data_IF_629454997771
#
_entry.id   IF_629454997771
#
_cell.length_a   1.000
_cell.length_b   1.000
_cell.length_c   1.000
_cell.angle_alpha   90.00
_cell.angle_beta   90.00
_cell.angle_gamma   90.00
#
_symmetry.space_group_name_H-M   'P 1'
#
loop_
_entity.id
_entity.type
_entity.pdbx_description
1 polymer ?
#
# COMPACT_ATOMS: atom_id res chain seq x y z
N UNK A 1 9.33 6.25 -6.78
CA UNK A 1 10.11 6.79 -5.35
C UNK A 1 9.62 7.88 -5.00
N UNK A 2 8.88 8.73 -4.95
CA UNK A 2 8.14 9.58 -3.78
C UNK A 2 7.62 9.20 -2.23
N UNK A 3 6.79 7.94 -2.53
CA UNK A 3 6.51 7.26 -1.10
C UNK A 3 7.88 6.61 -0.45
N UNK A 4 8.83 5.95 -1.25
CA UNK A 4 10.22 5.70 -0.35
C UNK A 4 11.01 6.32 0.05
N UNK A 5 10.97 7.62 -0.19
CA UNK A 5 11.78 9.16 -0.05
C UNK A 5 10.75 9.43 1.36
N UNK A 6 9.41 9.70 1.57
CA UNK A 6 8.71 10.13 2.14
C UNK A 6 9.09 9.42 3.57
N UNK A 7 8.66 8.27 3.75
CA UNK A 7 8.76 7.06 4.51
C UNK A 7 10.47 7.45 5.18
N UNK A 8 11.43 7.20 4.46
CA UNK A 8 12.78 7.54 4.93
C UNK A 8 13.22 9.07 5.42
N UNK A 9 12.31 9.76 5.45
CA UNK A 9 12.18 11.20 6.21
C UNK A 9 11.44 11.58 7.05
N UNK A 10 10.30 10.51 7.13
CA UNK A 10 8.62 10.38 8.18
C UNK A 10 9.39 9.67 9.57
N UNK A 11 10.16 8.66 9.14
CA UNK A 11 10.56 7.66 10.61
C UNK A 11 12.26 8.02 10.96
N UNK A 12 12.17 7.72 11.98
CA UNK A 12 14.02 7.50 12.88
C UNK A 12 15.11 6.95 12.14
N UNK A 13 16.08 7.28 12.06
CA UNK A 13 16.62 7.01 10.83
C UNK A 13 17.49 5.33 11.60
N UNK A 14 17.69 5.00 12.90
CA UNK A 14 17.94 3.84 13.37
C UNK A 14 16.98 2.87 13.21
N UNK A 15 15.69 3.20 12.92
CA UNK A 15 14.40 1.99 12.68
C UNK A 15 14.93 1.21 11.48
N UNK A 16 14.70 0.28 11.25
CA UNK A 16 14.57 -1.14 10.10
C UNK A 16 13.12 -0.96 9.87
N UNK A 17 12.78 -0.53 8.59
CA UNK A 17 11.66 -0.34 7.84
C UNK A 17 11.07 -2.00 6.96
N UNK A 18 10.34 -2.23 7.91
CA UNK A 18 10.12 -4.03 6.96
C UNK A 18 8.68 -3.49 6.22
N UNK A 19 8.94 -3.66 4.55
CA UNK A 19 7.96 -3.59 3.76
C UNK A 19 7.92 -4.94 2.98
N UNK A 20 5.86 -5.51 3.24
CA UNK A 20 5.63 -6.47 2.68
C UNK A 20 4.75 -6.00 1.48
N UNK A 21 5.56 -6.58 0.54
CA UNK A 21 4.96 -6.42 -1.25
C UNK A 21 4.44 -7.22 -1.65
N UNK A 22 3.68 -7.29 -2.52
CA UNK A 22 3.03 -8.43 -3.87
C UNK A 22 4.27 -8.13 -4.62
N UNK A 23 3.80 -9.08 -5.79
CA UNK A 23 4.89 -9.36 -6.62
C UNK A 23 5.24 -8.45 -7.66
N UNK A 24 4.30 -7.19 -7.65
CA UNK A 24 3.98 -6.52 -8.77
C UNK A 24 5.52 -6.04 -9.14
N UNK A 25 5.17 -5.91 -11.05
CA UNK A 25 6.91 -5.98 -11.19
C UNK A 25 7.42 -4.09 -11.00
N UNK A 26 6.36 -3.24 -11.10
CA UNK A 26 7.11 -2.02 -10.41
C UNK A 26 7.99 -1.77 -9.39
N UNK A 27 7.91 -2.58 -8.40
CA UNK A 27 8.95 -3.16 -7.25
C UNK A 27 10.21 -3.55 -7.38
N UNK A 28 9.73 -4.53 -8.75
CA UNK A 28 11.17 -4.54 -9.13
C UNK A 28 11.89 -4.33 -10.18
N UNK A 29 11.52 -2.51 -10.75
CA UNK A 29 12.10 -1.77 -11.26
C UNK A 29 13.42 -1.62 -10.99
N UNK A 30 15.09 -1.93 -12.21
CA UNK A 30 16.09 -1.06 -11.76
C UNK A 30 16.34 -0.30 -11.23
N UNK A 31 15.60 0.72 -11.16
CA UNK A 31 15.57 1.75 -10.79
C UNK A 31 15.15 2.08 -8.96
N UNK A 32 13.81 1.71 -8.76
CA UNK A 32 13.90 0.42 -7.24
C UNK A 32 14.85 0.21 -6.22
N UNK A 33 15.20 -1.32 -7.15
CA UNK A 33 16.09 -2.07 -6.64
C UNK A 33 17.54 -1.21 -6.20
N UNK A 34 18.07 0.00 -7.01
CA UNK A 34 18.83 0.27 -6.87
C UNK A 34 19.14 1.21 -5.86
N UNK A 35 17.69 1.87 -5.62
CA UNK A 35 17.08 2.73 -4.35
C UNK A 35 17.59 1.83 -3.12
N UNK A 36 16.70 0.75 -2.96
CA UNK A 36 16.88 -0.18 -1.94
C UNK A 36 18.62 -0.43 -1.76
N UNK A 37 19.27 -0.86 -2.38
CA UNK A 37 20.58 -1.00 -2.53
C UNK A 37 21.25 0.12 -1.37
N UNK A 38 20.84 1.30 -2.07
CA UNK A 38 21.42 2.81 -1.46
C UNK A 38 20.78 2.28 0.91
N UNK A 39 19.69 1.92 0.95
CA UNK A 39 18.97 2.03 1.97
C UNK A 39 18.62 1.14 2.67
N UNK A 40 20.04 0.45 3.33
CA UNK A 40 19.87 -0.92 3.62
C UNK A 40 18.45 -1.04 5.04
N UNK A 41 18.41 0.02 5.74
CA UNK A 41 17.33 0.41 6.90
C UNK A 41 15.80 -0.42 5.98
N UNK A 42 15.88 -0.50 4.70
CA UNK A 42 14.90 -0.55 4.10
C UNK A 42 14.47 -2.36 3.98
N UNK A 43 14.41 -3.38 4.75
CA UNK A 43 14.04 -4.81 4.30
C UNK A 43 12.48 -5.16 3.47
N UNK A 44 13.12 -5.19 2.34
CA UNK A 44 11.68 -5.85 1.37
C UNK A 44 11.40 -7.26 1.37
N UNK A 45 10.53 -7.63 1.60
CA UNK A 45 9.31 -8.76 1.54
C UNK A 45 8.68 -9.36 1.01
N UNK A 46 9.16 -9.84 0.12
CA UNK A 46 7.42 -10.51 -1.11
C UNK A 46 6.82 -11.19 -0.70
N UNK A 47 5.76 -11.06 -0.15
CA UNK A 47 4.47 -12.49 -0.28
C UNK A 47 4.89 -13.30 -0.73
N UNK A 48 4.70 -15.10 -1.02
CA UNK A 48 4.80 -15.91 -2.01
C UNK A 48 3.81 -15.46 -3.30
N UNK A 49 4.29 -16.08 -4.29
CA UNK A 49 3.58 -16.15 -5.55
C UNK A 49 1.86 -16.57 -5.28
N UNK A 50 1.12 -16.05 -6.34
CA UNK A 50 -0.26 -16.60 -5.89
C UNK A 50 -0.92 -16.53 -4.54
N UNK A 51 -0.02 -15.84 -3.69
CA UNK A 51 -1.30 -15.50 -2.04
C UNK A 51 -1.66 -14.19 -1.98
N UNK A 52 -2.61 -13.76 -2.75
CA UNK A 52 -2.86 -12.67 -2.72
C UNK A 52 -3.64 -12.24 -1.33
N UNK A 53 -4.27 -14.07 -1.16
CA UNK A 53 -4.67 -13.59 0.97
C UNK A 53 -3.71 -13.40 1.75
N UNK A 54 -2.70 -13.07 1.59
CA UNK A 54 -1.51 -12.29 2.69
C UNK A 54 -1.56 -11.06 2.53
N UNK A 55 -1.85 -10.73 1.39
CA UNK A 55 -1.78 -9.38 0.89
C UNK A 55 -3.03 -8.32 2.23
N UNK A 56 -2.74 -8.19 2.97
CA UNK A 56 -3.13 -7.21 3.91
C UNK A 56 -4.07 -5.98 3.16
N UNK A 57 -3.81 -5.51 2.08
CA UNK A 57 -3.58 -4.04 1.04
C UNK A 57 -4.95 -4.52 0.34
N UNK A 58 -5.21 -6.21 -0.11
CA UNK A 58 -6.14 -6.40 -0.99
C UNK A 58 -7.34 -7.09 0.00
N UNK A 59 -6.88 -7.43 1.44
CA UNK A 59 -8.06 -7.56 2.51
C UNK A 59 -9.16 -6.43 2.91
N UNK A 60 -8.58 -5.59 3.23
CA UNK A 60 -9.12 -4.07 3.12
C UNK A 60 -9.85 -3.60 1.81
N UNK A 61 -9.14 -3.68 0.87
CA UNK A 61 -10.01 -3.30 -0.33
C UNK A 61 -11.30 -4.21 -0.20
N UNK A 62 -11.15 -5.51 0.02
CA UNK A 62 -12.13 -6.38 0.11
C UNK A 62 -13.52 -5.57 1.03
N UNK A 63 -13.04 -4.89 2.40
CA UNK A 63 -13.67 -4.81 2.96
C UNK A 63 -14.35 -3.31 2.64
N UNK A 64 -13.67 -2.59 2.44
CA UNK A 64 -14.03 -1.23 1.88
C UNK A 64 -15.07 -1.66 0.48
N UNK A 65 -15.46 -2.49 -0.37
CA UNK A 65 -15.76 -2.80 -1.33
C UNK A 65 -17.16 -3.62 -0.75
N UNK A 66 -17.19 -4.11 -0.28
CA UNK A 66 -18.26 -5.04 1.05
C UNK A 66 -19.14 -3.97 1.75
N UNK A 67 -17.79 -3.15 2.52
CA UNK A 67 -19.10 -2.70 3.42
C UNK A 67 -19.27 -1.13 3.31
N UNK A 68 -18.55 -0.11 1.92
CA UNK A 68 -19.23 0.62 1.32
C UNK A 68 -19.59 0.84 0.11
N UNK A 69 -18.73 0.54 -0.71
CA UNK A 69 -19.27 0.74 -2.26
C UNK A 69 -20.10 -0.59 -2.83
N UNK A 70 -20.09 -1.47 -2.16
CA UNK A 70 -21.90 -1.82 -2.98
C UNK A 70 -22.52 -1.70 -2.15
N UNK A 71 -22.54 -1.43 -1.13
CA UNK A 71 -24.18 -0.43 -0.37
C UNK A 71 -24.61 0.92 -0.63
N UNK A 72 -23.49 1.56 -1.50
CA UNK A 72 -23.49 3.12 -1.57
C UNK A 72 -24.27 2.87 -2.54
N UNK A 73 -24.74 3.83 -3.35
CA UNK A 73 -25.13 4.54 -4.76
C UNK A 73 -24.50 6.02 -4.64
N UNK A 74 -23.87 5.89 -5.88
CA UNK A 74 -22.99 7.51 -5.66
C UNK A 74 -23.42 7.83 -7.26
N UNK A 75 -23.84 9.02 -7.03
CA UNK A 75 -24.29 10.05 -8.43
C UNK A 75 -22.99 11.05 -9.03
N UNK A 76 -21.71 10.40 -8.49
CA UNK A 76 -20.76 11.04 -9.17
C UNK A 76 -19.49 10.76 -8.44
N UNK A 77 -18.39 10.98 -8.88
CA UNK A 77 -17.16 10.15 -8.43
C UNK A 77 -16.61 11.29 -7.48
N UNK A 78 -16.91 12.74 -7.05
CA UNK A 78 -16.41 12.68 -5.95
C UNK A 78 -17.50 12.70 -4.67
N UNK A 79 -18.80 11.87 -4.97
CA UNK A 79 -19.77 10.88 -3.76
C UNK A 79 -19.03 9.94 -3.34
N UNK A 80 -18.29 9.13 -4.46
CA UNK A 80 -17.39 7.91 -4.64
C UNK A 80 -16.29 8.21 -3.09
N UNK A 81 -15.70 9.25 -3.57
CA UNK A 81 -14.27 9.39 -2.69
C UNK A 81 -14.31 9.86 -1.59
N UNK A 82 -15.28 10.82 -1.20
CA UNK A 82 -16.30 10.66 0.19
C UNK A 82 -16.36 10.04 0.83
N UNK A 83 -17.12 9.45 0.30
CA UNK A 83 -17.26 7.99 0.61
C UNK A 83 -16.37 6.81 1.13
N UNK A 84 -15.24 6.90 0.54
CA UNK A 84 -13.88 5.83 0.63
C UNK A 84 -13.12 7.29 1.58
N UNK A 85 -12.90 8.16 1.86
CA UNK A 85 -12.16 8.83 2.75
C UNK A 85 -13.33 8.83 4.13
N UNK A 86 -14.55 8.55 4.29
CA UNK A 86 -15.50 8.24 5.29
C UNK A 86 -14.98 7.00 5.73
N UNK A 87 -14.44 6.18 4.99
CA UNK A 87 -14.54 4.60 5.24
C UNK A 87 -12.89 4.70 5.96
N UNK A 88 -12.29 5.22 5.01
CA UNK A 88 -10.74 4.98 5.81
C UNK A 88 -10.81 5.77 7.08
N UNK A 89 -11.63 7.04 7.27
CA UNK A 89 -11.15 7.65 8.83
C UNK A 89 -12.04 6.81 9.74
N UNK A 90 -13.17 5.73 9.58
CA UNK A 90 -13.81 5.09 10.19
C UNK A 90 -13.66 3.33 10.52
N UNK A 91 -12.58 3.08 9.32
CA UNK A 91 -12.20 1.57 9.46
C UNK A 91 -11.77 1.10 10.62
#
# INVERSE_FOLDING_TARGET
MRFLRQLDAEYEPELDLHLVLDNYGTHKTPHVQRWLKRHPRFKVHFIPTSSSWLNLVERWFGDLTGKAVRRGSFVSVPDLVAAIEAFIAHW
#
